data_IF_202696445884
#
_entry.id   IF_202696445884
#
_cell.length_a   1.000
_cell.length_b   1.000
_cell.length_c   1.000
_cell.angle_alpha   90.00
_cell.angle_beta   90.00
_cell.angle_gamma   90.00
#
_symmetry.space_group_name_H-M   'P 1'
#
loop_
_entity.id
_entity.type
_entity.pdbx_description
1 polymer ?
#
# COMPACT_ATOMS: atom_id res chain seq x y z
N UNK A 1 -2.09 53.05 -26.75
CA UNK A 1 -1.51 51.59 -26.65
C UNK A 1 -0.82 51.49 -24.51
N UNK A 2 0.02 52.35 -24.82
CA UNK A 2 0.43 52.14 -23.31
C UNK A 2 -0.48 51.35 -22.00
N UNK A 3 -1.93 51.58 -21.95
CA UNK A 3 -3.08 51.31 -21.04
C UNK A 3 -3.09 50.18 -21.50
N UNK A 4 -3.17 49.64 -22.55
CA UNK A 4 -3.93 48.03 -22.74
C UNK A 4 -2.40 47.31 -22.75
N UNK A 5 -1.37 47.67 -22.69
CA UNK A 5 -0.01 46.74 -21.74
C UNK A 5 -0.26 47.25 -20.60
N UNK A 6 -0.29 48.16 -20.10
CA UNK A 6 -0.35 48.05 -18.35
C UNK A 6 -1.32 47.23 -17.65
N UNK A 7 -2.54 47.19 -18.19
CA UNK A 7 -3.48 46.60 -17.96
C UNK A 7 -3.68 45.36 -17.99
N UNK A 8 -2.69 44.48 -19.42
CA UNK A 8 -1.97 43.24 -19.54
C UNK A 8 -0.92 42.61 -18.50
N UNK A 9 -0.31 43.67 -18.74
CA UNK A 9 0.60 43.35 -16.92
C UNK A 9 -0.23 43.37 -15.36
N UNK A 10 -1.15 43.92 -15.19
CA UNK A 10 -1.60 43.82 -14.18
C UNK A 10 -2.82 42.33 -14.09
N UNK A 11 -3.32 42.23 -14.77
CA UNK A 11 -3.46 41.01 -15.19
C UNK A 11 -2.93 39.33 -14.89
N UNK A 12 -1.76 39.55 -15.92
CA UNK A 12 -0.61 38.96 -15.81
C UNK A 12 -0.11 38.49 -14.23
N UNK A 13 0.28 39.75 -13.46
CA UNK A 13 0.22 39.68 -12.27
C UNK A 13 -0.83 38.54 -11.27
N UNK A 14 -1.78 39.54 -11.22
CA UNK A 14 -3.09 38.36 -10.70
C UNK A 14 -3.13 37.04 -10.69
N UNK A 15 -2.60 37.09 -11.85
CA UNK A 15 -2.74 35.00 -12.44
C UNK A 15 -1.60 34.61 -12.01
N UNK A 16 -0.27 34.92 -11.86
CA UNK A 16 1.11 34.75 -11.12
C UNK A 16 0.66 34.53 -9.81
N UNK A 17 0.17 35.39 -8.96
CA UNK A 17 -0.28 35.29 -7.34
C UNK A 17 -1.23 34.52 -7.02
N UNK A 18 -1.93 34.06 -8.20
CA UNK A 18 -2.99 32.78 -7.97
C UNK A 18 -2.60 31.59 -7.86
N UNK A 19 -1.67 31.34 -8.91
CA UNK A 19 -0.88 30.49 -9.31
C UNK A 19 0.13 29.93 -8.14
N UNK A 20 0.97 31.27 -7.62
CA UNK A 20 1.77 30.77 -6.11
C UNK A 20 0.94 30.19 -5.27
N UNK A 21 0.02 31.10 -4.37
CA UNK A 21 -0.81 30.62 -3.99
C UNK A 21 -1.29 29.29 -3.96
N UNK A 22 -2.19 28.78 -5.18
CA UNK A 22 -2.31 27.43 -5.23
C UNK A 22 -1.04 26.20 -4.99
N UNK A 23 -0.24 26.43 -5.96
CA UNK A 23 1.35 25.91 -5.50
C UNK A 23 1.83 25.69 -4.22
N UNK A 24 1.92 26.94 -3.31
CA UNK A 24 2.04 26.85 -1.97
C UNK A 24 1.15 26.25 -0.82
N UNK A 25 -0.27 26.35 -0.99
CA UNK A 25 -0.87 25.23 -0.88
C UNK A 25 -0.78 23.92 -0.96
N UNK A 26 -0.93 23.22 -2.08
CA UNK A 26 -0.72 21.97 -2.86
C UNK A 26 0.57 21.35 -2.24
N UNK A 27 1.74 22.23 -1.97
CA UNK A 27 3.30 22.08 -1.36
C UNK A 27 3.06 21.54 0.03
N UNK A 28 2.00 22.52 0.79
CA UNK A 28 2.01 22.51 1.78
C UNK A 28 0.92 21.21 2.46
N UNK A 29 -0.05 21.15 1.76
CA UNK A 29 -0.48 19.92 1.91
C UNK A 29 -0.01 18.28 1.79
N UNK A 30 1.30 18.47 0.65
CA UNK A 30 2.09 17.06 0.21
C UNK A 30 2.58 16.93 1.92
N UNK A 31 3.39 17.95 2.03
CA UNK A 31 4.15 18.27 3.36
C UNK A 31 3.47 17.22 4.97
N UNK A 32 2.42 18.07 4.82
CA UNK A 32 1.40 17.43 6.18
C UNK A 32 1.00 16.57 6.35
N UNK A 33 0.41 16.16 5.14
CA UNK A 33 -1.14 15.36 4.92
C UNK A 33 -0.73 14.16 3.33
N UNK A 34 0.28 14.82 3.13
CA UNK A 34 0.27 13.48 1.71
C UNK A 34 0.61 12.20 1.97
N UNK A 35 1.91 12.04 2.24
CA UNK A 35 2.70 10.66 3.28
C UNK A 35 1.78 10.30 3.45
N UNK A 36 1.10 11.11 4.60
CA UNK A 36 0.17 9.80 5.27
C UNK A 36 -1.05 9.48 4.88
N UNK A 37 -1.37 10.04 3.49
CA UNK A 37 -2.65 9.85 2.68
C UNK A 37 -2.67 8.89 2.00
N UNK A 38 -1.08 8.50 1.56
CA UNK A 38 -0.85 7.75 0.67
C UNK A 38 -0.48 6.35 1.47
N UNK A 39 0.45 6.16 2.18
CA UNK A 39 1.07 5.00 3.34
C UNK A 39 -0.76 4.84 3.64
N UNK A 40 -2.01 5.41 4.00
CA UNK A 40 -2.59 4.94 5.05
C UNK A 40 -3.96 4.27 4.02
N UNK A 41 -3.82 4.79 2.44
CA UNK A 41 -4.30 4.31 1.05
C UNK A 41 -3.60 3.22 0.83
N UNK A 42 -2.67 3.16 0.85
CA UNK A 42 -1.19 1.72 0.68
C UNK A 42 -1.90 0.67 1.42
N UNK A 43 -1.71 0.54 2.56
CA UNK A 43 -1.39 -0.21 3.38
C UNK A 43 -3.09 -1.08 3.46
N UNK A 44 -3.84 -0.38 3.77
CA UNK A 44 -5.52 -0.47 3.21
C UNK A 44 -5.86 -1.64 1.97
N UNK A 45 -5.09 -1.56 1.08
CA UNK A 45 -5.81 -1.94 -0.40
C UNK A 45 -5.01 -3.48 -0.22
N UNK A 46 -5.54 -4.10 -1.19
CA UNK A 46 -5.38 -5.83 -1.79
C UNK A 46 -4.02 -5.90 -2.23
N UNK A 47 -3.34 -4.96 -2.88
CA UNK A 47 -1.85 -4.88 -3.32
C UNK A 47 -0.71 -4.85 -2.46
N UNK A 48 -1.35 -4.30 -0.88
CA UNK A 48 -0.90 -4.79 -0.07
C UNK A 48 -1.26 -5.88 0.97
N UNK A 49 -1.91 -6.31 1.77
CA UNK A 49 -3.04 -6.83 2.02
C UNK A 49 -2.80 -8.65 1.72
N UNK A 50 -3.26 -8.74 0.20
CA UNK A 50 -2.86 -9.88 -0.31
C UNK A 50 -1.83 -10.39 -0.13
N UNK A 51 -0.26 -10.01 -0.28
CA UNK A 51 0.68 -10.08 0.09
C UNK A 51 1.53 -10.63 1.35
N UNK A 52 0.91 -9.51 2.19
CA UNK A 52 1.01 -10.10 3.60
C UNK A 52 0.05 -10.82 3.72
N UNK A 53 -0.86 -10.87 3.59
CA UNK A 53 -1.90 -12.48 4.13
C UNK A 53 -1.23 -13.38 3.72
N UNK A 54 -0.73 -13.48 2.68
CA UNK A 54 0.25 -14.93 1.81
C UNK A 54 1.20 -15.05 2.79
N UNK A 55 1.63 -14.07 3.22
CA UNK A 55 3.02 -14.49 4.63
C UNK A 55 2.56 -15.30 5.61
N UNK A 56 1.24 -14.55 6.12
CA UNK A 56 0.69 -14.67 7.53
C UNK A 56 0.43 -16.40 7.76
N UNK A 57 -0.37 -16.70 6.19
CA UNK A 57 -0.99 -17.91 6.10
C UNK A 57 0.23 -19.27 6.30
N UNK A 58 1.71 -18.80 5.44
CA UNK A 58 2.80 -19.75 5.28
C UNK A 58 3.67 -19.41 6.52
N UNK A 59 3.73 -18.39 7.10
CA UNK A 59 4.36 -18.43 8.72
C UNK A 59 3.51 -19.52 9.65
N UNK A 60 1.70 -19.28 9.57
CA UNK A 60 1.64 -20.06 9.93
C UNK A 60 1.39 -21.74 10.16
N UNK A 61 1.80 -21.95 8.50
CA UNK A 61 2.03 -23.36 8.30
C UNK A 61 3.18 -23.90 8.94
N UNK A 62 4.17 -22.92 9.04
CA UNK A 62 5.35 -22.81 9.42
C UNK A 62 5.62 -23.52 11.08
N UNK A 63 5.09 -22.52 11.69
CA UNK A 63 4.86 -22.85 13.10
C UNK A 63 4.19 -23.90 13.66
N UNK A 64 2.78 -24.44 12.64
CA UNK A 64 2.48 -25.51 13.07
C UNK A 64 3.66 -26.99 12.66
N UNK A 65 4.03 -26.82 11.16
CA UNK A 65 5.11 -27.74 11.29
C UNK A 65 6.10 -27.87 12.96
N UNK A 66 6.57 -26.60 12.88
CA UNK A 66 7.87 -26.59 13.93
C UNK A 66 6.68 -27.11 15.52
N UNK A 67 6.04 -27.30 15.54
CA UNK A 67 5.00 -27.55 16.69
C UNK A 67 5.15 -28.84 16.83
N UNK A 68 4.73 -29.46 15.35
CA UNK A 68 4.25 -31.06 15.58
C UNK A 68 5.94 -31.72 15.85
N UNK A 69 6.96 -31.21 15.05
CA UNK A 69 8.19 -31.82 14.85
C UNK A 69 8.86 -31.90 16.23
N UNK A 70 8.51 -30.68 17.40
CA UNK A 70 9.12 -30.66 18.31
C UNK A 70 8.44 -31.34 19.65
N UNK A 71 6.79 -31.53 19.20
CA UNK A 71 6.51 -32.31 20.07
C UNK A 71 6.48 -34.13 19.93
N UNK A 72 6.73 -34.27 18.38
CA UNK A 72 6.70 -35.85 18.55
C UNK A 72 8.06 -36.13 19.08
N UNK A 73 9.53 -35.15 19.13
CA UNK A 73 10.37 -35.47 19.55
C UNK A 73 10.21 -36.09 20.92
N UNK A 74 9.20 -35.38 21.92
CA UNK A 74 8.91 -35.78 23.14
C UNK A 74 7.64 -36.82 23.48
N UNK A 75 7.37 -37.52 22.18
CA UNK A 75 6.30 -38.36 22.18
C UNK A 75 6.86 -39.85 22.22
N UNK A 76 6.53 -40.84 22.80
CA UNK A 76 6.53 -42.42 22.34
C UNK A 76 5.44 -42.88 21.10
N UNK A 77 5.21 -41.79 20.46
CA UNK A 77 3.73 -42.48 19.17
C UNK A 77 4.52 -43.16 18.51
N UNK A 78 3.62 -44.11 18.44
CA UNK A 78 4.24 -45.59 16.99
C UNK A 78 3.56 -44.95 15.60
N UNK A 79 3.20 -43.99 15.39
CA UNK A 79 3.05 -43.39 14.15
C UNK A 79 4.64 -42.58 13.54
N UNK A 80 4.51 -42.91 12.32
CA UNK A 80 5.99 -41.94 11.50
C UNK A 80 5.75 -40.48 11.48
N UNK A 81 6.56 -39.64 12.00
CA UNK A 81 6.35 -38.38 12.04
C UNK A 81 5.93 -37.86 10.55
N UNK A 82 6.48 -38.39 9.31
CA UNK A 82 6.07 -38.57 7.76
C UNK A 82 4.24 -38.22 7.74
N UNK A 83 4.30 -39.13 8.19
CA UNK A 83 2.01 -39.79 8.57
C UNK A 83 1.35 -38.68 8.89
N UNK A 84 1.64 -37.72 9.99
CA UNK A 84 0.80 -36.78 10.35
C UNK A 84 0.74 -35.65 9.73
N UNK A 85 -0.87 -35.52 9.29
CA UNK A 85 -1.78 -34.39 8.65
C UNK A 85 -1.09 -32.86 8.61
N UNK A 86 -0.14 -32.39 9.50
CA UNK A 86 0.19 -31.73 9.89
C UNK A 86 1.63 -30.97 9.64
N UNK A 87 2.51 -31.92 9.31
CA UNK A 87 3.86 -32.48 9.04
C UNK A 87 4.12 -31.88 7.67
N UNK A 88 4.63 -30.55 7.27
CA UNK A 88 5.04 -29.93 6.11
C UNK A 88 6.71 -29.53 5.76
N UNK A 89 7.59 -30.34 5.52
CA UNK A 89 8.81 -30.35 5.69
C UNK A 89 9.27 -29.17 4.93
N UNK A 90 8.31 -28.35 3.52
CA UNK A 90 8.96 -27.41 3.10
C UNK A 90 8.10 -25.83 3.34
N UNK A 91 7.33 -26.11 4.67
CA UNK A 91 6.68 -24.89 5.29
C UNK A 91 7.55 -23.23 5.58
N UNK A 92 8.96 -24.17 5.94
CA UNK A 92 9.77 -22.93 5.91
C UNK A 92 10.22 -22.43 5.19
N UNK A 93 10.38 -22.81 4.07
CA UNK A 93 10.97 -22.62 2.67
C UNK A 93 9.73 -21.82 2.08
N UNK A 94 8.86 -22.12 1.85
CA UNK A 94 7.59 -21.72 1.58
C UNK A 94 7.07 -20.15 2.01
N UNK A 95 7.53 -19.97 3.26
CA UNK A 95 7.33 -19.06 4.03
C UNK A 95 8.61 -17.98 3.75
N UNK A 96 9.83 -18.70 3.76
CA UNK A 96 10.93 -17.54 3.06
C UNK A 96 10.72 -17.00 1.96
N UNK A 97 10.22 -17.79 0.77
CA UNK A 97 9.94 -17.52 -0.25
C UNK A 97 8.66 -16.29 -0.73
N UNK A 98 7.93 -16.65 0.15
CA UNK A 98 6.55 -15.30 0.29
C UNK A 98 7.14 -14.14 0.96
N UNK A 99 7.90 -14.34 2.29
CA UNK A 99 8.68 -13.48 2.85
C UNK A 99 9.40 -12.38 1.40
N UNK A 100 10.03 -13.23 1.05
CA UNK A 100 11.24 -12.34 -0.55
C UNK A 100 10.30 -12.14 -1.62
N UNK A 101 9.02 -12.54 -1.71
CA UNK A 101 7.96 -11.82 -2.55
C UNK A 101 7.25 -10.22 -2.50
N UNK A 102 7.36 -10.44 -0.79
CA UNK A 102 6.39 -9.50 -0.10
C UNK A 102 7.42 -8.24 -0.57
N UNK A 103 8.98 -8.51 0.15
CA UNK A 103 9.86 -7.58 -0.04
C UNK A 103 9.89 -6.94 -1.31
N UNK A 104 9.58 -7.83 -2.31
CA UNK A 104 10.08 -7.35 -3.76
C UNK A 104 8.77 -7.00 -4.59
N UNK A 105 7.33 -7.01 -3.69
CA UNK A 105 6.53 -6.60 -4.12
C UNK A 105 6.38 -4.85 -4.83
N UNK A 106 6.22 -4.64 -6.02
CA UNK A 106 5.82 -3.38 -7.01
C UNK A 106 4.24 -3.14 -6.47
N UNK A 107 4.10 -1.73 -5.50
CA UNK A 107 2.91 -1.35 -6.08
C UNK A 107 2.17 -0.22 -6.86
N UNK A 108 1.64 -1.00 -7.73
CA UNK A 108 1.04 -0.56 -8.93
C UNK A 108 0.29 1.61 -8.86
N UNK A 109 -0.25 1.45 -7.67
CA UNK A 109 -0.47 3.15 -6.86
C UNK A 109 0.54 3.55 -6.84
N UNK A 110 1.42 3.64 -5.79
CA UNK A 110 2.81 4.21 -6.04
C UNK A 110 3.52 4.86 -7.42
N UNK A 111 3.26 3.53 -8.30
CA UNK A 111 4.15 3.39 -9.39
C UNK A 111 3.08 4.81 -10.46
N UNK A 112 1.80 4.61 -10.27
CA UNK A 112 1.15 5.86 -10.92
C UNK A 112 1.16 7.02 -10.30
N UNK A 113 0.84 7.06 -8.85
CA UNK A 113 1.51 8.36 -8.45
C UNK A 113 2.45 9.26 -8.52
N UNK A 114 3.65 8.11 -8.95
CA UNK A 114 4.96 8.46 -9.52
C UNK A 114 5.26 9.26 -10.62
N UNK A 115 4.33 8.89 -11.76
CA UNK A 115 4.21 9.50 -12.73
C UNK A 115 3.00 10.99 -13.06
N UNK A 116 2.60 11.25 -12.01
CA UNK A 116 1.36 12.24 -11.82
C UNK A 116 2.22 13.35 -11.28
N UNK A 117 3.28 13.47 -11.71
CA UNK A 117 4.34 14.98 -11.09
C UNK A 117 4.18 16.20 -11.45
N UNK A 118 3.16 16.25 -12.88
CA UNK A 118 2.62 17.51 -13.40
C UNK A 118 0.82 17.75 -13.04
N UNK A 119 0.47 16.71 -12.60
CA UNK A 119 -1.51 16.90 -12.10
C UNK A 119 -1.54 17.62 -11.23
N UNK A 120 -2.87 18.18 -11.47
CA UNK A 120 -3.69 19.11 -10.08
C UNK A 120 -3.60 18.22 -8.89
N UNK A 121 -3.57 18.34 -7.81
CA UNK A 121 -4.08 17.77 -6.58
C UNK A 121 -4.66 17.14 -6.21
N UNK A 122 -6.41 17.47 -6.72
CA UNK A 122 -7.45 16.77 -7.55
C UNK A 122 -7.49 15.46 -7.99
N UNK A 123 -6.27 15.37 -8.94
CA UNK A 123 -6.13 14.47 -9.86
C UNK A 123 -5.20 13.09 -8.96
N UNK A 124 -4.59 13.57 -8.00
CA UNK A 124 -3.94 12.76 -7.09
C UNK A 124 -4.61 12.08 -5.91
N UNK A 125 -5.48 12.92 -5.66
CA UNK A 125 -6.60 12.23 -4.60
C UNK A 125 -7.83 11.33 -5.06
N UNK A 126 -7.99 11.61 -6.33
CA UNK A 126 -9.15 11.08 -7.27
C UNK A 126 -8.14 9.32 -7.67
N UNK A 127 -7.12 9.16 -7.22
CA UNK A 127 -6.16 7.84 -7.39
C UNK A 127 -6.28 6.98 -6.34
N UNK A 128 -6.98 5.40 -6.30
CA UNK A 128 -6.69 4.99 -5.79
C UNK A 128 -6.11 3.56 -5.51
N UNK A 129 -5.71 3.15 -4.88
CA UNK A 129 -5.23 1.79 -5.01
C UNK A 129 -6.24 0.27 -5.14
N UNK A 130 -5.65 -0.52 -5.72
CA UNK A 130 -6.35 -1.64 -5.73
C UNK A 130 -6.84 -2.61 -4.98
N UNK A 131 -8.36 -2.94 -5.09
CA UNK A 131 -9.09 -3.30 -3.94
C UNK A 131 -9.56 -2.58 -2.82
N UNK A 132 -9.52 -1.54 -3.10
CA UNK A 132 -10.11 -0.63 -2.24
C UNK A 132 -11.74 -0.85 -2.05
N UNK A 133 -12.13 -1.45 -1.32
CA UNK A 133 -13.65 -1.29 -1.18
C UNK A 133 -14.18 -0.37 -0.51
N UNK A 134 -14.86 0.17 -2.06
CA UNK A 134 -15.95 1.41 -1.53
C UNK A 134 -16.76 1.58 -0.06
N UNK A 135 -16.17 2.20 0.68
CA UNK A 135 -17.12 2.37 2.23
C UNK A 135 -18.18 2.75 1.44
N UNK A 136 -19.09 1.89 0.79
CA UNK A 136 -20.79 1.87 0.95
C UNK A 136 -21.38 1.60 1.97
N UNK A 137 -21.29 3.04 2.33
CA UNK A 137 -22.45 3.65 3.23
C UNK A 137 -23.22 2.17 4.12
N UNK A 138 -22.09 1.34 5.34
CA UNK A 138 -22.75 0.94 6.45
C UNK A 138 -23.53 2.11 7.39
N UNK A 139 -24.34 3.12 6.78
CA UNK A 139 -25.19 3.80 7.55
C UNK A 139 -26.40 4.23 6.85
N UNK A 140 -27.62 2.82 6.93
CA UNK A 140 -29.01 3.40 7.10
C UNK A 140 -29.74 2.24 6.81
N UNK A 141 -30.09 1.05 7.61
CA UNK A 141 -31.62 1.18 8.46
C UNK A 141 -31.41 0.16 9.27
#
# INVERSE_FOLDING_TARGET
MAVREKDGWSQERVQLEMLLEQVSFEQKWLIKEGFEYVINRLHRSEEFLGPLGAVQSKLWSSAVHDGVVGGYAHCEAGVALEEVELYDPEAEKEFKKTVYELEHVKYPYVEALSQCTNRALDELKALEPMGMEDEVDAAGD
#
